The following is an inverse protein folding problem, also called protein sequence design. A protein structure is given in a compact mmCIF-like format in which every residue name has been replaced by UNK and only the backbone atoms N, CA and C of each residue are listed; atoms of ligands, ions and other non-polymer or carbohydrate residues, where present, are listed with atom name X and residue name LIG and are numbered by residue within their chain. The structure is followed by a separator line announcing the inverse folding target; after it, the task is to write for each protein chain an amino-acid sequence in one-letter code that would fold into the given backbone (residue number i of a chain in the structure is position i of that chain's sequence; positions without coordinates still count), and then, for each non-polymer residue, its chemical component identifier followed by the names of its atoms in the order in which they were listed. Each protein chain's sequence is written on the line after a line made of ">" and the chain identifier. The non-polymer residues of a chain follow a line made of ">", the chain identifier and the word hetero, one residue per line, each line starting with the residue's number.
data_IF_305900429287
#
_entry.id   IF_305900429287
#
_cell.length_a   1.000
_cell.length_b   1.000
_cell.length_c   1.000
_cell.angle_alpha   90.00
_cell.angle_beta   90.00
_cell.angle_gamma   90.00
#
_symmetry.space_group_name_H-M   'P 1'
#
loop_
_entity.id
_entity.type
_entity.pdbx_description
1 polymer ?
#
# COMPACT_ATOMS: atom_id res chain seq x y z
N UNK A 1 4.59 18.85 -10.84
CA UNK A 1 5.74 19.16 -10.06
C UNK A 1 5.54 19.09 -8.57
N UNK A 2 6.40 17.77 -8.19
CA UNK A 2 6.07 18.01 -6.45
C UNK A 2 7.16 18.83 -5.83
N UNK A 3 6.78 20.13 -5.50
CA UNK A 3 7.64 20.93 -4.95
C UNK A 3 8.41 20.10 -3.96
N UNK A 4 9.84 20.51 -3.50
CA UNK A 4 10.81 20.00 -2.69
C UNK A 4 10.38 21.27 -1.56
N UNK A 5 9.93 20.28 -0.61
CA UNK A 5 9.59 21.05 0.96
C UNK A 5 10.35 21.14 1.94
N UNK A 6 10.89 21.59 2.95
CA UNK A 6 11.73 21.04 4.16
C UNK A 6 11.11 19.59 4.85
N UNK A 7 10.06 19.53 4.62
CA UNK A 7 9.57 17.85 5.33
C UNK A 7 9.85 16.91 4.59
N UNK A 8 9.89 17.02 2.86
CA UNK A 8 10.14 16.16 2.29
C UNK A 8 11.75 16.03 2.28
N UNK A 9 12.52 16.78 1.81
CA UNK A 9 13.90 16.97 2.45
C UNK A 9 14.12 16.00 3.44
N UNK A 10 13.62 16.42 4.37
CA UNK A 10 14.06 15.96 5.88
C UNK A 10 13.81 14.45 5.66
N UNK A 11 12.75 13.91 5.35
CA UNK A 11 12.15 13.11 5.20
C UNK A 11 13.01 11.75 4.16
N UNK A 12 13.83 12.84 3.36
CA UNK A 12 14.73 11.54 1.71
C UNK A 12 15.86 11.26 2.89
N UNK A 13 16.37 12.84 3.94
CA UNK A 13 17.44 12.24 4.04
C UNK A 13 17.54 11.24 5.65
N UNK A 14 16.20 10.79 5.76
CA UNK A 14 16.01 9.88 6.80
C UNK A 14 16.03 8.57 6.43
N UNK A 15 15.20 8.78 5.33
CA UNK A 15 15.26 7.23 4.69
C UNK A 15 16.90 6.77 4.15
N UNK A 16 17.73 7.59 3.61
CA UNK A 16 18.77 7.69 3.08
C UNK A 16 19.68 7.37 4.26
N UNK A 17 19.85 7.59 5.29
CA UNK A 17 21.20 8.00 6.08
C UNK A 17 20.24 7.52 7.22
N UNK A 18 19.12 7.35 7.89
CA UNK A 18 18.66 6.56 9.00
C UNK A 18 19.04 5.09 9.49
N UNK A 19 19.59 4.19 8.40
CA UNK A 19 19.69 3.27 9.08
C UNK A 19 21.02 2.91 9.51
N UNK A 20 21.72 4.30 9.94
CA UNK A 20 23.20 4.05 10.53
C UNK A 20 22.61 4.52 12.39
N UNK A 21 21.70 5.34 12.67
CA UNK A 21 21.37 5.59 13.81
C UNK A 21 20.37 4.58 14.37
N UNK A 22 19.87 3.30 13.45
CA UNK A 22 18.61 2.51 13.76
C UNK A 22 17.36 3.09 13.81
N UNK A 23 17.22 4.08 12.71
CA UNK A 23 16.13 4.68 12.69
C UNK A 23 15.53 3.52 11.19
N UNK A 24 13.76 3.08 11.34
CA UNK A 24 13.16 2.54 10.87
C UNK A 24 12.04 3.41 10.61
N UNK A 25 11.39 3.41 8.85
CA UNK A 25 10.23 4.16 8.83
C UNK A 25 8.78 3.15 8.33
N UNK A 26 8.00 3.47 8.11
CA UNK A 26 6.93 3.33 7.89
C UNK A 26 5.72 4.18 7.13
N UNK A 27 5.32 4.09 5.98
CA UNK A 27 5.00 4.48 5.18
C UNK A 27 3.22 4.20 4.92
N UNK A 28 2.60 4.80 4.99
CA UNK A 28 1.40 4.69 4.91
C UNK A 28 0.62 5.56 3.68
N UNK A 29 0.10 5.06 2.62
CA UNK A 29 -0.30 6.24 1.50
C UNK A 29 -1.64 5.19 0.76
N UNK A 30 -2.26 6.09 0.11
CA UNK A 30 -3.55 5.41 -0.90
C UNK A 30 -2.94 5.99 -2.18
N UNK A 31 -2.05 7.01 -2.29
CA UNK A 31 -1.98 7.29 -3.56
C UNK A 31 -0.08 7.09 -3.78
N UNK A 32 0.73 6.24 -3.64
CA UNK A 32 1.51 5.94 -4.15
C UNK A 32 2.37 6.78 -5.44
N UNK A 33 1.74 6.70 -6.51
CA UNK A 33 2.03 7.96 -7.63
C UNK A 33 2.07 9.54 -7.29
N UNK A 34 2.25 9.68 -6.21
CA UNK A 34 2.22 11.45 -5.29
C UNK A 34 3.43 11.48 -4.51
N UNK A 35 3.39 10.27 -4.14
CA UNK A 35 4.98 9.94 -3.08
C UNK A 35 6.47 10.14 -4.34
N UNK A 36 7.30 10.87 -3.35
CA UNK A 36 8.37 11.38 -3.79
C UNK A 36 8.97 9.68 -4.46
N UNK A 37 9.80 9.65 -5.40
CA UNK A 37 9.99 8.33 -6.06
C UNK A 37 11.23 7.57 -5.34
N UNK A 38 12.02 8.63 -4.21
CA UNK A 38 13.12 8.38 -3.64
C UNK A 38 12.54 7.70 -2.16
N UNK A 39 11.05 8.15 -1.92
CA UNK A 39 10.75 7.63 -0.58
C UNK A 39 10.52 6.22 -1.42
N UNK A 40 9.78 6.03 -2.63
CA UNK A 40 9.44 4.50 -2.58
C UNK A 40 10.82 3.84 -2.59
N UNK A 41 11.98 3.98 -3.96
CA UNK A 41 12.49 3.30 -3.60
C UNK A 41 13.51 2.82 -3.08
N UNK A 42 13.79 3.39 -1.17
CA UNK A 42 14.28 3.27 -0.53
C UNK A 42 13.12 2.91 0.55
N UNK A 43 12.49 1.85 -0.02
CA UNK A 43 11.59 1.07 0.81
C UNK A 43 11.98 -0.66 0.51
N UNK A 44 12.71 -1.30 1.78
CA UNK A 44 12.91 -2.75 1.64
C UNK A 44 12.12 -3.49 1.34
N UNK A 45 10.48 -2.66 2.27
CA UNK A 45 9.16 -4.24 1.96
C UNK A 45 8.12 -3.26 1.98
N UNK A 46 7.30 -3.33 0.57
CA UNK A 46 6.26 -3.00 0.03
C UNK A 46 4.94 -3.70 0.35
N UNK A 47 3.89 -3.40 0.75
CA UNK A 47 2.59 -3.80 1.20
C UNK A 47 1.80 -3.39 0.39
N UNK A 48 1.56 -3.96 -0.86
CA UNK A 48 0.36 -3.19 -1.98
C UNK A 48 -0.99 -3.92 -1.64
N UNK A 49 -1.90 -3.08 -1.81
CA UNK A 49 -3.47 -3.61 -1.45
C UNK A 49 -3.92 -3.22 -2.94
N UNK A 50 -5.06 -3.83 -3.01
CA UNK A 50 -5.63 -3.64 -4.66
C UNK A 50 -5.15 -2.24 -4.80
N UNK A 51 -4.91 -1.68 -6.53
CA UNK A 51 -4.71 -0.17 -7.09
C UNK A 51 -5.03 -0.48 -8.09
N UNK A 52 -6.00 0.30 -8.87
CA UNK A 52 -6.54 0.36 -9.90
C UNK A 52 -6.35 1.82 -10.76
N UNK A 53 -5.38 2.95 -10.24
CA UNK A 53 -5.12 3.81 -11.07
C UNK A 53 -3.64 3.43 -11.80
N UNK A 54 -3.73 3.84 -13.15
CA UNK A 54 -2.66 3.33 -13.53
C UNK A 54 -1.11 4.17 -12.78
N UNK A 55 -1.38 5.13 -13.08
CA UNK A 55 -0.43 6.05 -12.18
C UNK A 55 0.29 5.80 -10.97
N UNK A 56 -0.44 4.72 -10.25
CA UNK A 56 -0.12 3.97 -9.16
C UNK A 56 1.05 2.81 -8.68
N UNK A 57 0.17 1.96 -10.17
CA UNK A 57 1.06 0.74 -10.16
C UNK A 57 1.99 0.82 -11.53
N UNK A 58 1.98 1.92 -12.08
CA UNK A 58 3.55 2.57 -12.47
C UNK A 58 4.81 3.03 -11.64
N UNK A 59 3.98 3.83 -10.42
CA UNK A 59 4.60 3.85 -9.48
C UNK A 59 5.37 2.83 -8.67
N UNK A 60 4.69 1.43 -8.36
CA UNK A 60 5.07 0.38 -7.75
C UNK A 60 6.01 0.03 -8.90
N UNK A 61 5.79 0.03 -9.86
CA UNK A 61 7.19 -0.41 -10.80
C UNK A 61 8.03 -0.33 -11.10
N UNK A 62 8.13 0.93 -10.05
CA UNK A 62 10.10 1.81 -10.36
C UNK A 62 10.27 1.11 -9.61
N UNK A 63 9.64 0.41 -8.33
CA UNK A 63 10.19 -0.40 -7.82
C UNK A 63 11.04 -1.47 -7.69
N UNK A 64 10.63 -2.48 -8.86
CA UNK A 64 11.02 -3.46 -9.35
C UNK A 64 12.10 -3.20 -10.35
N UNK A 65 13.19 -4.15 -10.53
CA UNK A 65 13.98 -4.46 -11.56
C UNK A 65 13.53 -4.75 -12.64
N UNK A 66 13.75 -4.54 -13.74
CA UNK A 66 13.11 -5.11 -15.15
C UNK A 66 12.19 -6.46 -15.64
N UNK A 67 12.93 -7.40 -14.71
CA UNK A 67 12.54 -8.70 -14.86
C UNK A 67 11.21 -9.24 -13.93
N UNK A 68 11.17 -8.32 -12.83
CA UNK A 68 9.59 -8.28 -11.55
C UNK A 68 8.36 -7.27 -12.69
N UNK A 69 8.86 -6.45 -13.25
CA UNK A 69 7.49 -5.71 -13.68
C UNK A 69 6.65 -6.70 -14.26
N UNK A 70 6.88 -7.52 -15.36
CA UNK A 70 5.58 -8.40 -15.84
C UNK A 70 4.80 -9.17 -15.20
N UNK A 71 5.88 -10.01 -13.69
CA UNK A 71 5.12 -10.20 -13.03
C UNK A 71 4.31 -9.73 -12.01
N UNK A 72 4.76 -8.59 -11.60
CA UNK A 72 3.52 -7.88 -11.17
C UNK A 72 2.44 -7.30 -11.76
N UNK A 73 2.26 -6.62 -12.40
CA UNK A 73 1.15 -6.53 -13.19
C UNK A 73 0.35 -7.42 -13.19
N UNK A 74 0.41 -8.24 -13.65
CA UNK A 74 -0.29 -9.77 -13.36
C UNK A 74 -0.76 -10.36 -12.33
N UNK A 75 -0.14 -10.13 -11.18
CA UNK A 75 -0.31 -10.46 -9.86
C UNK A 75 -1.25 -9.24 -9.22
N UNK A 76 -0.88 -8.42 -9.46
CA UNK A 76 -2.27 -7.18 -9.13
C UNK A 76 -3.14 -7.41 -9.70
N UNK A 77 -4.14 -8.63 -11.22
CA UNK A 77 -5.16 -8.39 -11.74
C UNK A 77 -5.65 -9.92 -10.93
N UNK A 78 -4.71 -10.22 -10.79
CA UNK A 78 -5.19 -11.77 -9.84
C UNK A 78 -5.49 -11.24 -8.79
N UNK A 79 -5.08 -10.90 -8.16
CA UNK A 79 -5.24 -10.59 -6.68
C UNK A 79 -6.87 -10.85 -6.16
N UNK A 80 -7.31 -11.22 -5.12
CA UNK A 80 -8.87 -11.25 -5.03
C UNK A 80 -9.20 -9.91 -4.54
N UNK A 81 -10.49 -9.59 -4.68
CA UNK A 81 -10.75 -8.71 -4.28
C UNK A 81 -11.94 -8.93 -2.61
N UNK A 82 -10.75 -9.39 -2.09
CA UNK A 82 -11.36 -9.72 -0.42
C UNK A 82 -10.61 -8.18 0.39
N UNK A 83 -11.37 -8.04 1.33
CA UNK A 83 -10.46 -7.25 2.40
C UNK A 83 -8.88 -7.90 2.78
N UNK A 84 -8.40 -7.00 2.91
CA UNK A 84 -6.97 -7.36 3.16
C UNK A 84 -5.91 -8.56 2.44
N UNK A 85 -6.88 -8.49 0.87
CA UNK A 85 -6.19 -9.40 0.38
C UNK A 85 -4.79 -8.05 -0.18
N UNK A 86 -3.32 -8.14 -0.05
CA UNK A 86 -2.11 -7.60 -0.56
C UNK A 86 -1.29 -8.75 -1.44
N UNK A 87 -0.46 -7.91 -1.86
CA UNK A 87 0.87 -8.12 -2.49
C UNK A 87 1.83 -7.65 -1.52
N UNK A 88 2.86 -8.89 -1.17
CA UNK A 88 4.01 -8.27 -0.50
C UNK A 88 5.22 -8.36 -1.53
N UNK A 89 5.88 -7.16 -1.13
CA UNK A 89 6.98 -7.04 -2.40
C UNK A 89 8.17 -7.13 -1.58
N UNK A 90 9.59 -7.81 -1.64
CA UNK A 90 10.37 -7.90 -0.75
C UNK A 90 12.04 -7.42 -1.41
N UNK A 91 12.11 -6.06 -1.48
CA UNK A 91 13.22 -5.17 -2.50
C UNK A 91 14.92 -6.11 -2.38
N UNK A 92 14.49 -6.43 -0.93
CA UNK A 92 16.00 -6.97 -0.28
C UNK A 92 16.06 -8.97 -1.05
N UNK A 93 14.82 -9.37 -1.13
CA UNK A 93 15.09 -10.95 -1.44
C UNK A 93 14.64 -10.98 -2.72
N UNK A 94 14.57 -10.16 -3.63
CA UNK A 94 13.92 -9.93 -4.70
C UNK A 94 12.48 -10.82 -5.05
N UNK A 95 11.63 -10.70 -4.04
CA UNK A 95 10.62 -11.72 -4.19
C UNK A 95 9.12 -10.79 -4.18
N UNK A 96 7.78 -11.51 -4.80
CA UNK A 96 7.04 -11.04 -5.02
C UNK A 96 5.66 -12.41 -4.43
N UNK A 97 4.84 -11.93 -3.51
CA UNK A 97 3.98 -13.26 -3.21
C UNK A 97 2.53 -12.61 -2.81
N UNK A 98 1.55 -12.95 -3.27
CA UNK A 98 0.48 -12.48 -2.46
C UNK A 98 0.14 -12.88 -1.10
N UNK A 99 -0.48 -12.18 -0.59
CA UNK A 99 -1.04 -12.63 0.94
C UNK A 99 -2.27 -11.77 1.73
N UNK A 100 -2.49 -12.46 2.46
CA UNK A 100 -3.92 -11.89 2.72
C UNK A 100 -3.48 -11.50 4.80
N UNK A 101 -4.17 -10.22 4.61
CA UNK A 101 -3.49 -9.93 6.20
C UNK A 101 -4.90 -9.90 6.60
N UNK A 102 -4.66 -10.56 8.12
CA UNK A 102 -5.68 -11.48 9.03
C UNK A 102 -6.14 -10.12 9.39
N UNK A 103 -7.28 -10.95 10.34
CA UNK A 103 -8.12 -9.62 10.62
C UNK A 103 -7.74 -9.14 11.93
N UNK A 104 -8.33 -7.84 11.79
CA UNK A 104 -7.59 -6.83 13.24
C UNK A 104 -8.15 -7.67 15.04
N UNK A 105 -7.62 -7.31 15.72
CA UNK A 105 -7.92 -7.80 16.80
C UNK A 105 -8.82 -7.08 17.86
N UNK A 106 -8.65 -5.22 17.11
CA UNK A 106 -9.10 -4.48 17.78
C UNK A 106 -10.35 -4.39 17.50
N UNK A 107 -11.62 -3.23 17.46
CA UNK A 107 -12.85 -2.83 17.24
C UNK A 107 -12.46 -1.56 15.95
N UNK A 108 -13.38 -1.93 14.94
CA UNK A 108 -13.35 -1.31 13.68
C UNK A 108 -14.06 0.11 13.78
N UNK A 109 -14.20 1.50 14.48
CA UNK A 109 -14.93 2.36 14.38
C UNK A 109 -15.00 3.14 12.97
N UNK A 110 -14.77 2.64 11.99
CA UNK A 110 -14.71 3.49 10.69
C UNK A 110 -15.09 2.26 9.70
N UNK A 111 -16.59 1.57 10.01
CA UNK A 111 -17.47 1.15 8.89
C UNK A 111 -18.39 2.28 8.44
N UNK A 112 -18.32 2.39 7.16
CA UNK A 112 -19.31 3.10 6.24
C UNK A 112 -20.68 3.01 6.82
N UNK A 113 -21.36 4.47 7.04
CA UNK A 113 -22.42 3.82 7.55
C UNK A 113 -23.21 3.35 7.04
N UNK A 114 -23.98 2.16 7.32
CA UNK A 114 -24.96 1.68 6.72
C UNK A 114 -26.21 1.68 6.66
N UNK A 115 -27.05 1.92 5.55
CA UNK A 115 -28.36 2.65 6.05
C UNK A 115 -28.80 1.60 6.61
N UNK A 116 -29.67 2.04 7.63
CA UNK A 116 -30.42 0.74 8.51
C UNK A 116 -31.63 0.28 7.42
N UNK A 117 -31.50 -0.84 7.36
CA UNK A 117 -32.85 -1.42 6.83
C UNK A 117 -33.50 -1.64 7.64
N UNK A 118 -34.74 -0.70 7.52
CA UNK A 118 -36.05 -0.94 8.35
C UNK A 118 -36.10 -2.02 8.49
N UNK A 119 -36.03 -2.51 10.07
CA UNK A 119 -36.27 -4.15 9.89
C UNK A 119 -38.28 -3.88 9.68
N UNK A 120 -38.70 -4.66 8.75
CA UNK A 120 -40.14 -5.03 8.49
C UNK A 120 -40.90 -4.95 9.79
N UNK A 121 -41.26 -4.60 10.51
CA UNK A 121 -42.20 -4.55 11.61
C UNK A 121 -42.88 -5.93 11.74
N UNK A 122 -42.50 -7.00 12.43
CA UNK A 122 -43.10 -8.40 12.24
C UNK A 122 -44.38 -8.57 12.88
N UNK A 123 -44.91 -7.41 13.08
CA UNK A 123 -46.53 -7.50 13.74
C UNK A 123 -47.32 -6.26 12.58
N UNK A 124 -46.77 -5.95 11.22
CA UNK A 124 -47.47 -5.17 10.59
C UNK A 124 -48.42 -6.76 9.57
N UNK A 125 -49.83 -7.05 10.16
CA UNK A 125 -50.35 -7.53 9.42
C UNK A 125 -51.30 -6.89 8.24
#
# INVERSE_FOLDING_TARGET
>A
RTGKTAASNALITLLREGRQPGLAMVMVTQQPGKIHTDALTQSDIVLSHRLTAKIDTDALGLLMQSYLRTGLDRQLEVLPQVTGACLAIDDVNERIFPMQIRPRSSWHGGSAPKIMEDKKDPFKF
#
